data_IF_777309889328
#
_entry.id   IF_777309889328
#
_cell.length_a   1.000
_cell.length_b   1.000
_cell.length_c   1.000
_cell.angle_alpha   90.00
_cell.angle_beta   90.00
_cell.angle_gamma   90.00
#
_symmetry.space_group_name_H-M   'P 1'
#
loop_
_entity.id
_entity.type
_entity.pdbx_description
1 polymer ?
#
# COMPACT_ATOMS: atom_id res chain seq x y z
N UNK A 1 19.50 34.26 -15.80
CA UNK A 1 18.78 33.29 -16.47
C UNK A 1 17.91 32.69 -15.82
N UNK A 2 16.19 33.07 -15.15
CA UNK A 2 15.28 32.39 -14.71
C UNK A 2 14.27 31.54 -15.07
N UNK A 3 14.78 29.90 -15.05
CA UNK A 3 13.61 28.76 -15.37
C UNK A 3 12.51 28.58 -14.48
N UNK A 4 11.89 29.23 -14.91
CA UNK A 4 10.30 29.37 -14.32
C UNK A 4 9.58 27.99 -14.53
N UNK A 5 9.66 26.88 -13.64
CA UNK A 5 9.09 25.69 -13.84
C UNK A 5 7.56 26.26 -13.87
N UNK A 6 6.41 25.95 -14.48
CA UNK A 6 5.30 26.11 -14.79
C UNK A 6 4.62 25.08 -14.32
N UNK A 7 3.89 24.84 -12.99
CA UNK A 7 3.17 23.98 -12.45
C UNK A 7 2.38 23.71 -13.65
N UNK A 8 1.29 22.91 -13.81
CA UNK A 8 0.41 22.52 -14.53
C UNK A 8 -0.92 22.35 -13.80
N UNK A 9 -1.98 23.04 -13.61
CA UNK A 9 -2.93 22.71 -12.85
C UNK A 9 -3.84 22.27 -13.57
N UNK A 10 -4.05 20.60 -13.22
CA UNK A 10 -4.91 19.63 -14.02
C UNK A 10 -6.20 20.74 -13.93
N UNK A 11 -7.12 20.51 -14.84
CA UNK A 11 -8.39 21.09 -15.12
C UNK A 11 -9.33 19.44 -14.57
N UNK A 12 -9.93 19.41 -13.77
CA UNK A 12 -10.99 18.46 -13.76
C UNK A 12 -12.05 18.41 -15.01
N UNK A 13 -11.69 17.46 -15.07
CA UNK A 13 -12.13 16.70 -16.38
C UNK A 13 -13.41 16.29 -15.98
N UNK A 14 -14.45 16.34 -16.23
CA UNK A 14 -15.81 16.14 -15.98
C UNK A 14 -16.55 14.76 -17.49
N UNK A 15 -15.99 13.52 -15.91
CA UNK A 15 -15.93 12.74 -17.60
C UNK A 15 -17.32 12.20 -17.88
N UNK A 16 -18.04 12.77 -18.66
CA UNK A 16 -18.88 13.11 -20.02
C UNK A 16 -18.69 11.66 -20.63
N UNK A 17 -19.83 11.02 -20.11
CA UNK A 17 -19.88 9.40 -20.89
C UNK A 17 -19.36 9.36 -22.13
N UNK A 18 -18.32 9.07 -22.73
CA UNK A 18 -18.02 8.54 -23.94
C UNK A 18 -18.06 7.03 -24.28
N UNK A 19 -19.46 6.32 -24.77
CA UNK A 19 -19.37 4.92 -24.96
C UNK A 19 -18.42 5.32 -26.77
N UNK A 20 -17.44 4.79 -26.50
CA UNK A 20 -17.40 4.86 -27.91
C UNK A 20 -17.54 3.52 -28.27
N UNK A 21 -18.61 3.55 -29.43
CA UNK A 21 -18.84 2.36 -30.27
C UNK A 21 -17.51 1.37 -30.93
N UNK A 22 -17.24 0.17 -30.07
CA UNK A 22 -16.37 -0.80 -30.27
C UNK A 22 -16.63 -1.53 -31.32
N UNK A 23 -16.19 -0.56 -32.48
CA UNK A 23 -16.72 -1.46 -34.03
C UNK A 23 -16.21 -2.60 -34.65
N UNK A 24 -16.62 -3.54 -34.29
CA UNK A 24 -15.65 -4.90 -34.33
C UNK A 24 -15.64 -5.44 -35.95
N UNK A 25 -14.28 -5.02 -36.04
CA UNK A 25 -13.53 -5.45 -37.23
C UNK A 25 -12.64 -6.62 -36.82
N UNK A 26 -12.95 -7.73 -37.88
CA UNK A 26 -12.70 -8.91 -37.80
C UNK A 26 -11.23 -8.77 -38.55
N UNK A 27 -10.41 -9.06 -37.68
CA UNK A 27 -9.03 -9.46 -37.92
C UNK A 27 -8.80 -11.02 -38.39
N UNK A 28 -8.26 -11.74 -39.34
CA UNK A 28 -7.90 -13.23 -39.52
C UNK A 28 -6.35 -13.17 -39.00
N UNK A 29 -6.24 -14.22 -37.95
CA UNK A 29 -4.78 -14.01 -37.61
C UNK A 29 -3.59 -14.50 -38.80
N UNK A 30 -2.68 -14.29 -38.80
CA UNK A 30 -1.00 -14.43 -39.18
C UNK A 30 -0.56 -14.94 -37.84
N UNK A 31 -0.23 -15.95 -37.75
CA UNK A 31 0.48 -16.26 -36.01
C UNK A 31 2.36 -16.32 -36.35
N UNK A 32 2.02 -16.19 -35.18
CA UNK A 32 3.52 -16.39 -34.33
C UNK A 32 3.55 -16.67 -32.65
N UNK A 33 3.87 -17.96 -32.61
CA UNK A 33 3.54 -18.62 -31.65
C UNK A 33 4.36 -17.93 -30.45
N UNK A 34 3.47 -17.94 -29.15
CA UNK A 34 3.75 -18.39 -27.77
C UNK A 34 2.98 -18.62 -27.07
N UNK A 35 3.12 -19.96 -26.01
CA UNK A 35 1.92 -20.60 -25.29
C UNK A 35 1.88 -20.18 -23.75
N UNK A 36 0.96 -19.90 -23.19
CA UNK A 36 0.17 -20.89 -22.68
C UNK A 36 -1.44 -20.48 -22.31
N UNK A 37 -2.56 -21.45 -23.02
CA UNK A 37 -3.77 -20.99 -22.23
C UNK A 37 -4.48 -22.71 -22.26
N UNK A 38 -4.45 -22.83 -20.50
CA UNK A 38 -5.28 -23.93 -20.18
C UNK A 38 -6.58 -23.22 -19.15
N UNK A 39 -7.55 -23.85 -19.91
CA UNK A 39 -8.84 -23.94 -19.43
C UNK A 39 -9.30 -25.90 -19.39
N UNK A 40 -9.89 -25.63 -18.42
CA UNK A 40 -10.99 -26.93 -18.04
C UNK A 40 -10.28 -28.03 -17.61
N UNK A 41 -10.33 -28.88 -16.33
CA UNK A 41 -11.40 -30.15 -16.22
C UNK A 41 -11.69 -30.46 -14.80
N UNK A 42 -12.94 -31.18 -14.30
CA UNK A 42 -14.18 -30.95 -13.17
C UNK A 42 -13.48 -32.58 -12.72
N UNK A 43 -13.72 -32.73 -11.81
CA UNK A 43 -13.95 -33.88 -11.13
C UNK A 43 -14.40 -34.13 -9.99
N UNK A 44 -16.18 -34.33 -9.45
CA UNK A 44 -16.67 -34.77 -8.06
C UNK A 44 -16.07 -35.93 -8.11
N UNK A 45 -16.28 -36.03 -6.42
CA UNK A 45 -16.98 -37.27 -5.96
C UNK A 45 -16.57 -37.23 -4.51
N UNK A 46 -17.94 -37.23 -3.67
CA UNK A 46 -18.41 -37.99 -2.28
C UNK A 46 -17.79 -38.59 -1.55
N UNK A 47 -17.86 -38.64 -0.47
CA UNK A 47 -17.42 -39.56 0.84
C UNK A 47 -17.46 -39.24 2.65
N UNK A 48 -18.14 -39.36 2.94
CA UNK A 48 -18.66 -39.60 4.60
C UNK A 48 -18.49 -40.32 4.97
N UNK A 49 -17.99 -40.48 6.41
CA UNK A 49 -18.29 -41.45 7.44
C UNK A 49 -17.74 -40.61 8.80
N UNK A 50 -18.61 -40.56 10.18
CA UNK A 50 -18.45 -40.54 11.19
C UNK A 50 -17.64 -41.28 12.20
N UNK A 51 -17.14 -41.37 13.57
CA UNK A 51 -17.20 -41.64 14.84
C UNK A 51 -15.64 -41.59 15.64
N UNK A 52 -15.65 -40.75 16.06
CA UNK A 52 -16.46 -41.06 17.94
C UNK A 52 -15.60 -41.83 18.79
N UNK A 53 -15.07 -41.09 19.69
CA UNK A 53 -14.70 -41.32 21.30
C UNK A 53 -14.00 -42.49 21.75
N UNK A 54 -13.29 -42.58 23.01
CA UNK A 54 -13.05 -43.20 24.00
C UNK A 54 -11.55 -43.79 24.00
N UNK A 55 -10.60 -42.79 25.19
CA UNK A 55 -10.42 -43.35 26.45
C UNK A 55 -8.95 -44.06 26.90
N UNK A 56 -8.57 -43.39 28.47
CA UNK A 56 -7.81 -43.80 29.23
C UNK A 56 -6.39 -44.15 29.12
N UNK A 57 -5.21 -44.39 29.89
CA UNK A 57 -5.37 -43.63 31.18
C UNK A 57 -3.87 -44.07 32.06
N UNK A 58 -3.42 -43.61 32.53
CA UNK A 58 -2.48 -43.70 33.64
C UNK A 58 -0.88 -43.76 33.21
N UNK A 59 -0.08 -43.09 34.38
CA UNK A 59 0.75 -43.38 34.72
C UNK A 59 2.22 -42.28 35.20
N UNK A 60 1.72 -42.10 36.44
CA UNK A 60 2.82 -42.10 37.48
C UNK A 60 4.77 -41.65 37.53
N UNK A 61 4.69 -41.13 38.56
CA UNK A 61 5.60 -40.23 39.60
C UNK A 61 6.82 -39.79 39.06
N UNK A 62 7.54 -38.90 39.49
CA UNK A 62 9.19 -38.57 40.10
C UNK A 62 9.44 -37.09 40.74
N UNK A 63 8.60 -36.42 41.86
CA UNK A 63 10.05 -35.97 43.21
C UNK A 63 11.03 -35.17 42.58
N UNK A 64 10.75 -33.96 43.74
CA UNK A 64 12.35 -33.40 43.74
C UNK A 64 12.73 -32.43 42.97
N UNK A 65 12.58 -30.99 43.55
CA UNK A 65 12.50 -29.89 44.91
C UNK A 65 13.91 -29.79 45.73
N UNK A 66 14.42 -28.52 45.53
CA UNK A 66 15.57 -28.12 46.42
C UNK A 66 16.12 -26.98 46.51
N UNK A 67 16.02 -25.85 47.19
CA UNK A 67 16.48 -24.44 47.27
C UNK A 67 16.83 -23.43 46.33
N UNK A 68 16.61 -22.12 46.31
CA UNK A 68 17.28 -21.27 47.35
C UNK A 68 17.19 -19.92 47.08
N UNK A 69 16.48 -18.77 48.12
CA UNK A 69 16.82 -17.49 48.15
C UNK A 69 18.13 -16.95 47.56
N UNK A 70 18.26 -15.24 46.95
CA UNK A 70 18.30 -14.41 47.72
C UNK A 70 18.39 -13.22 46.75
N UNK A 71 17.31 -11.98 47.10
CA UNK A 71 18.10 -10.90 46.61
C UNK A 71 18.50 -10.10 45.74
N UNK A 72 18.36 -9.23 44.68
CA UNK A 72 18.45 -7.81 44.70
C UNK A 72 19.60 -7.25 43.15
N UNK A 73 18.85 -6.85 42.55
CA UNK A 73 19.48 -5.45 41.85
C UNK A 73 18.80 -4.82 41.16
N UNK A 74 19.03 -3.04 41.30
CA UNK A 74 18.46 -1.84 40.38
C UNK A 74 18.39 -2.40 39.21
N UNK A 75 17.70 -2.22 37.76
CA UNK A 75 18.21 -1.76 36.94
C UNK A 75 17.42 0.04 36.24
N UNK A 76 18.16 0.58 36.52
CA UNK A 76 17.87 2.38 35.96
C UNK A 76 17.54 1.95 34.16
N UNK A 77 16.63 2.89 34.37
CA UNK A 77 15.36 3.39 33.42
C UNK A 77 16.78 3.59 31.74
N UNK A 78 15.57 2.91 30.74
CA UNK A 78 15.84 3.29 29.19
C UNK A 78 14.88 4.36 29.10
N UNK A 79 15.32 5.34 28.66
CA UNK A 79 14.45 6.01 27.64
C UNK A 79 14.17 5.97 26.21
N UNK A 80 12.63 5.94 25.74
CA UNK A 80 12.00 5.68 24.34
C UNK A 80 13.09 5.74 23.25
N UNK A 81 14.17 4.58 22.48
CA UNK A 81 13.88 5.20 21.60
C UNK A 81 12.66 4.77 20.38
N UNK A 82 12.43 5.84 19.25
CA UNK A 82 11.55 5.20 17.78
C UNK A 82 12.01 3.71 17.28
N UNK A 83 11.07 3.44 17.87
CA UNK A 83 11.24 1.86 16.65
C UNK A 83 10.89 2.36 15.21
N UNK A 84 11.74 2.70 14.34
CA UNK A 84 11.48 2.36 12.86
C UNK A 84 10.99 0.97 12.87
N UNK A 85 10.66 0.68 11.51
CA UNK A 85 10.05 -0.53 11.05
C UNK A 85 11.16 -1.27 10.86
N UNK A 86 12.50 -1.08 10.23
CA UNK A 86 13.57 -1.55 10.28
C UNK A 86 13.90 -2.21 11.54
N UNK A 87 13.63 -1.71 12.79
CA UNK A 87 13.93 -2.44 13.76
C UNK A 87 13.33 -3.84 14.19
N UNK A 88 11.73 -3.62 13.81
CA UNK A 88 10.55 -4.44 14.23
C UNK A 88 10.97 -5.98 12.55
N UNK A 89 11.49 -5.67 11.84
CA UNK A 89 11.51 -6.37 10.73
C UNK A 89 13.01 -7.50 11.35
N UNK A 90 13.75 -6.92 11.94
CA UNK A 90 15.39 -7.62 12.71
C UNK A 90 14.80 -8.88 13.32
N UNK A 91 13.79 -8.85 14.18
CA UNK A 91 13.19 -9.90 15.17
C UNK A 91 12.97 -11.11 14.40
N UNK A 92 12.86 -11.36 13.15
CA UNK A 92 12.39 -12.64 12.49
C UNK A 92 13.61 -13.80 12.65
N UNK A 93 15.06 -12.81 12.64
CA UNK A 93 15.83 -13.99 12.45
C UNK A 93 16.60 -14.31 13.48
N UNK A 94 15.76 -14.63 14.93
CA UNK A 94 16.45 -15.26 16.47
C UNK A 94 15.80 -16.14 16.46
N UNK A 95 15.64 -17.27 16.18
CA UNK A 95 15.05 -18.67 17.01
C UNK A 95 15.92 -18.81 18.35
N UNK A 96 14.28 -18.83 19.02
CA UNK A 96 14.31 -19.07 20.38
C UNK A 96 13.23 -19.48 20.50
N UNK A 97 13.10 -20.98 20.72
CA UNK A 97 12.32 -22.40 21.90
C UNK A 97 11.54 -20.93 22.80
N UNK A 98 9.98 -21.94 23.14
CA UNK A 98 9.36 -21.85 24.11
C UNK A 98 8.34 -22.24 23.26
N UNK A 99 7.58 -23.32 23.43
CA UNK A 99 6.35 -24.07 24.51
C UNK A 99 4.86 -23.76 24.12
N UNK A 100 3.95 -24.70 23.88
CA UNK A 100 2.49 -24.72 23.51
C UNK A 100 2.12 -23.73 25.01
N UNK A 101 0.89 -23.81 24.87
CA UNK A 101 -0.73 -23.82 25.67
C UNK A 101 -0.46 -22.89 27.16
N UNK A 102 -1.26 -21.82 27.51
CA UNK A 102 -2.52 -22.04 28.21
C UNK A 102 -3.27 -20.48 28.56
N UNK A 103 -4.60 -20.27 28.22
CA UNK A 103 -5.41 -19.81 28.25
C UNK A 103 -5.28 -18.77 29.74
N UNK A 104 -4.76 -17.47 29.90
CA UNK A 104 -4.83 -17.16 31.52
C UNK A 104 -5.23 -15.56 31.69
N UNK A 105 -6.25 -15.04 31.06
CA UNK A 105 -6.31 -13.72 31.20
C UNK A 105 -6.43 -13.60 32.59
N UNK A 106 -6.15 -11.73 33.51
CA UNK A 106 -6.21 -12.14 34.73
C UNK A 106 -6.90 -10.77 34.75
N UNK A 107 -7.36 -10.72 36.18
CA UNK A 107 -8.38 -9.65 36.50
C UNK A 107 -8.08 -8.44 36.56
N UNK A 108 -7.26 -7.82 35.99
CA UNK A 108 -7.51 -6.28 35.70
C UNK A 108 -8.26 -5.63 34.61
N UNK A 109 -8.61 -6.65 33.42
CA UNK A 109 -9.29 -6.36 32.78
C UNK A 109 -11.09 -5.39 33.40
N UNK A 110 -10.82 -4.18 33.52
CA UNK A 110 -11.45 -3.97 34.14
C UNK A 110 -13.09 -3.58 33.93
N UNK A 111 -14.03 -3.96 34.05
CA UNK A 111 -15.17 -3.77 33.88
C UNK A 111 -15.86 -2.23 32.94
N UNK A 112 -16.78 -2.04 32.39
CA UNK A 112 -17.56 -1.52 31.30
C UNK A 112 -17.15 0.30 31.57
N UNK A 113 -16.78 0.91 30.67
CA UNK A 113 -16.57 2.79 30.79
C UNK A 113 -17.90 3.25 31.06
N UNK A 114 -17.65 3.76 32.30
CA UNK A 114 -18.80 5.02 32.84
C UNK A 114 -18.34 6.12 31.93
N UNK A 115 -19.99 7.12 31.92
CA UNK A 115 -20.10 8.05 30.91
C UNK A 115 -18.72 9.17 30.84
N UNK A 116 -18.18 9.40 32.19
CA UNK A 116 -17.13 10.60 32.27
C UNK A 116 -15.68 9.95 32.01
N UNK A 117 -15.50 8.69 31.87
CA UNK A 117 -13.97 8.42 31.49
C UNK A 117 -13.55 8.68 30.11
N UNK A 118 -13.22 9.84 29.24
CA UNK A 118 -12.74 10.65 28.53
C UNK A 118 -11.12 10.17 28.77
N UNK A 119 -10.75 9.69 28.67
CA UNK A 119 -9.17 8.88 28.42
C UNK A 119 -8.46 10.46 28.54
N UNK A 120 -7.40 10.21 29.01
CA UNK A 120 -6.07 11.36 28.89
C UNK A 120 -5.67 11.93 27.83
N UNK A 121 -5.73 12.48 27.45
CA UNK A 121 -4.79 13.13 25.84
C UNK A 121 -3.46 12.45 26.03
N UNK A 122 -3.23 11.42 25.38
CA UNK A 122 -1.92 10.64 24.97
C UNK A 122 -0.87 11.88 25.18
N UNK A 123 0.52 11.37 25.61
CA UNK A 123 1.41 12.03 26.07
C UNK A 123 2.57 12.34 24.64
N UNK A 124 1.89 11.14 23.66
CA UNK A 124 2.51 11.35 22.09
C UNK A 124 1.44 12.67 21.33
N UNK A 125 0.64 12.59 21.68
CA UNK A 125 -0.22 13.64 21.05
C UNK A 125 0.02 14.98 21.09
N UNK A 126 0.55 15.61 20.17
CA UNK A 126 1.64 17.36 20.28
C UNK A 126 0.55 17.74 20.54
N UNK A 127 1.42 19.39 20.61
CA UNK A 127 0.62 20.28 21.47
C UNK A 127 0.05 21.86 20.63
N UNK A 128 0.67 21.69 19.24
CA UNK A 128 0.78 22.56 18.59
C UNK A 128 -0.30 22.31 17.24
N UNK A 129 -0.98 23.10 16.75
CA UNK A 129 -1.96 22.81 15.44
C UNK A 129 -1.21 23.21 14.18
N UNK A 130 -1.07 21.65 14.03
CA UNK A 130 -0.29 21.17 12.91
C UNK A 130 0.60 20.28 13.10
N UNK A 131 0.49 19.73 14.45
CA UNK A 131 0.98 18.18 14.82
C UNK A 131 0.59 17.21 13.40
N UNK A 132 1.76 16.10 13.42
CA UNK A 132 1.29 15.06 12.20
C UNK A 132 0.21 14.97 11.98
N UNK A 133 -0.86 15.44 12.67
CA UNK A 133 -2.56 14.54 12.65
C UNK A 133 -3.46 16.31 12.32
N UNK A 134 -3.09 16.98 12.10
CA UNK A 134 -3.97 18.56 11.78
C UNK A 134 -4.25 18.20 10.06
N UNK A 135 -5.30 19.60 9.91
CA UNK A 135 -5.45 19.67 8.93
C UNK A 135 -4.17 20.08 7.72
N UNK A 136 -4.53 18.98 6.55
CA UNK A 136 -3.93 18.79 5.32
C UNK A 136 -3.93 19.46 4.32
N UNK A 137 -2.93 20.63 4.32
CA UNK A 137 -3.34 21.14 2.67
C UNK A 137 -2.24 20.79 1.52
N UNK A 138 -2.85 20.97 0.11
CA UNK A 138 -1.48 20.95 -0.55
C UNK A 138 -0.69 22.24 -0.63
N UNK A 139 0.44 21.35 -0.27
CA UNK A 139 1.59 22.59 0.20
C UNK A 139 2.62 22.78 -1.26
N UNK A 140 3.58 23.53 -0.82
CA UNK A 140 4.64 24.09 -1.94
C UNK A 140 5.76 22.92 -1.68
N UNK A 141 5.95 22.40 -2.27
CA UNK A 141 7.52 21.04 -2.40
C UNK A 141 8.27 21.24 -3.43
N UNK A 142 9.62 20.85 -3.15
CA UNK A 142 10.25 20.72 -4.49
C UNK A 142 10.24 19.22 -5.17
N UNK A 143 10.84 19.14 -6.26
CA UNK A 143 10.82 17.88 -6.98
C UNK A 143 10.71 16.10 -6.25
N UNK A 144 11.64 16.16 -4.73
CA UNK A 144 11.14 14.88 -4.71
C UNK A 144 10.17 15.40 -3.29
N UNK A 145 9.01 16.39 -3.23
CA UNK A 145 8.06 16.36 -2.32
C UNK A 145 8.67 16.58 -0.74
N UNK A 146 9.57 17.47 -1.04
CA UNK A 146 10.23 17.89 0.85
C UNK A 146 9.56 19.40 0.44
N UNK A 147 8.92 19.50 1.43
CA UNK A 147 8.49 21.12 1.56
C UNK A 147 9.28 22.31 1.36
N UNK A 148 9.21 23.11 0.91
CA UNK A 148 9.84 24.56 0.60
C UNK A 148 9.40 25.27 2.07
N UNK A 149 10.08 25.43 3.01
CA UNK A 149 9.65 26.36 4.21
C UNK A 149 9.92 27.41 3.74
N UNK A 150 8.80 28.23 4.51
CA UNK A 150 8.81 30.42 4.37
C UNK A 150 10.45 30.71 5.11
N UNK A 151 10.56 31.63 5.01
CA UNK A 151 11.69 32.50 5.56
C UNK A 151 11.71 32.07 8.22
N UNK A 152 10.12 32.24 7.97
CA UNK A 152 9.86 31.73 9.39
C UNK A 152 9.52 30.25 9.91
N UNK A 153 10.51 29.37 8.34
CA UNK A 153 10.37 27.62 9.15
C UNK A 153 8.89 27.28 8.72
N UNK A 154 7.76 27.92 8.33
CA UNK A 154 6.63 26.79 8.09
C UNK A 154 6.29 26.55 7.18
N UNK A 155 5.50 25.25 6.85
CA UNK A 155 5.07 24.73 5.31
C UNK A 155 4.40 25.76 5.20
N UNK A 156 4.13 26.25 3.38
CA UNK A 156 3.31 27.03 2.87
C UNK A 156 2.06 26.10 2.16
N UNK A 157 1.04 26.31 2.40
CA UNK A 157 0.03 25.59 1.94
C UNK A 157 -0.26 26.54 0.31
N UNK A 158 -0.65 26.29 -0.52
CA UNK A 158 -0.83 26.81 -1.60
C UNK A 158 -2.19 27.09 -2.27
N UNK A 159 -2.57 28.22 -3.20
CA UNK A 159 -4.08 28.00 -4.00
C UNK A 159 -4.39 27.41 -5.16
N UNK A 160 -5.61 27.08 -5.39
CA UNK A 160 -5.74 26.28 -6.85
C UNK A 160 -4.44 27.08 -7.83
N UNK A 161 -4.50 27.68 -8.53
CA UNK A 161 -3.04 28.22 -9.35
C UNK A 161 -1.60 27.94 -8.78
N UNK A 162 -1.63 27.44 -7.99
CA UNK A 162 -0.22 26.69 -7.29
C UNK A 162 0.92 28.34 -6.70
N UNK A 163 0.01 29.15 -6.24
CA UNK A 163 0.69 30.54 -5.52
C UNK A 163 0.66 30.06 -4.10
N UNK A 164 1.82 30.16 -3.02
CA UNK A 164 1.73 30.14 -1.63
C UNK A 164 0.29 31.15 -0.89
N UNK A 165 0.23 30.86 -0.06
CA UNK A 165 -1.06 31.76 0.84
C UNK A 165 -0.12 32.47 1.70
N UNK A 166 -0.90 33.06 2.05
CA UNK A 166 0.38 34.19 3.24
C UNK A 166 -0.50 33.47 4.71
N UNK A 167 0.24 33.73 5.48
CA UNK A 167 0.41 32.55 6.56
C UNK A 167 0.34 33.93 7.90
N UNK A 168 -0.40 33.58 9.13
CA UNK A 168 -0.06 34.19 9.99
C UNK A 168 0.89 34.28 11.36
N UNK A 169 1.05 34.78 12.07
CA UNK A 169 2.47 34.53 13.50
C UNK A 169 2.49 32.99 13.86
N UNK A 170 1.35 32.14 13.49
CA UNK A 170 1.37 30.95 13.95
C UNK A 170 1.73 30.15 13.11
N UNK A 171 1.71 30.30 11.30
CA UNK A 171 2.29 29.51 10.12
C UNK A 171 0.54 28.99 9.43
N UNK A 172 -0.78 29.52 9.79
CA UNK A 172 -1.90 29.06 9.35
C UNK A 172 -2.20 29.47 8.39
N UNK A 173 -2.43 29.29 7.44
CA UNK A 173 -3.39 30.62 6.41
C UNK A 173 -4.35 31.39 7.14
N UNK A 174 -3.79 32.71 6.45
CA UNK A 174 -5.22 33.75 7.29
C UNK A 174 -6.43 33.35 6.57
N UNK A 175 -6.23 32.96 4.84
CA UNK A 175 -7.78 32.49 4.55
C UNK A 175 -7.58 31.03 3.83
N UNK A 176 -8.19 30.34 5.11
CA UNK A 176 -8.39 28.86 4.61
C UNK A 176 -9.01 28.18 3.53
N UNK A 177 -10.24 29.19 3.16
CA UNK A 177 -11.21 29.01 2.34
C UNK A 177 -10.86 29.03 0.94
N UNK A 178 -8.55 29.46 0.40
CA UNK A 178 -8.19 29.05 -0.49
C UNK A 178 -7.37 28.14 -0.14
N UNK A 179 -7.27 27.29 0.68
CA UNK A 179 -6.34 26.18 0.80
C UNK A 179 -7.04 24.96 -0.01
N UNK A 180 -6.25 24.22 -0.54
CA UNK A 180 -6.87 22.65 -1.02
C UNK A 180 -6.61 22.07 0.03
N UNK A 181 -7.51 21.08 0.52
CA UNK A 181 -7.86 19.58 1.71
C UNK A 181 -6.75 18.63 0.79
N UNK A 182 -5.91 17.68 1.31
CA UNK A 182 -5.60 16.69 0.90
C UNK A 182 -5.85 15.94 2.01
N UNK A 183 -6.99 15.10 0.80
CA UNK A 183 -8.00 13.79 1.53
C UNK A 183 -7.09 12.06 1.26
N UNK A 184 -6.42 11.82 2.75
CA UNK A 184 -5.90 10.65 2.01
C UNK A 184 -7.13 9.73 2.47
N UNK A 185 -8.45 9.13 2.35
CA UNK A 185 -9.62 8.11 2.67
C UNK A 185 -8.77 7.12 3.23
N UNK A 186 -8.81 5.89 2.66
CA UNK A 186 -8.21 5.13 3.31
C UNK A 186 -6.62 5.14 3.55
N UNK A 187 -5.17 5.66 3.34
CA UNK A 187 -4.33 5.95 3.76
C UNK A 187 -4.20 6.65 4.27
N UNK A 188 -5.24 7.00 5.65
CA UNK A 188 -5.09 7.40 6.72
C UNK A 188 -5.03 6.31 8.09
N UNK A 189 -5.02 5.12 7.23
CA UNK A 189 -4.20 3.80 8.15
C UNK A 189 -3.35 3.86 8.16
N UNK A 190 -2.44 4.95 7.88
CA UNK A 190 -0.79 5.02 7.69
C UNK A 190 -1.11 5.37 9.07
N UNK A 191 -1.98 6.39 10.02
CA UNK A 191 -1.61 7.09 10.80
C UNK A 191 -2.08 5.95 12.22
N UNK A 192 -2.57 5.09 11.85
CA UNK A 192 -2.79 3.52 12.89
C UNK A 192 -1.63 3.37 13.68
N UNK A 193 -1.60 2.81 14.75
CA UNK A 193 -0.25 2.21 15.64
C UNK A 193 0.21 0.91 14.45
N UNK A 194 1.49 1.02 14.37
CA UNK A 194 2.49 0.10 13.66
C UNK A 194 1.93 -1.38 13.50
N UNK A 195 0.99 -2.21 14.70
CA UNK A 195 0.65 -3.42 14.93
C UNK A 195 -0.22 -3.69 13.72
N UNK A 196 -0.93 -3.09 13.26
CA UNK A 196 -2.00 -2.69 12.39
C UNK A 196 -1.47 -3.24 10.86
N UNK A 197 -0.45 -2.93 10.24
CA UNK A 197 0.22 -2.31 9.08
C UNK A 197 1.12 -3.96 9.81
N UNK A 198 2.01 -4.31 10.38
CA UNK A 198 2.57 -5.64 11.01
C UNK A 198 2.00 -7.37 10.32
N UNK A 199 0.66 -7.21 11.21
CA UNK A 199 -0.09 -7.93 11.06
C UNK A 199 -0.43 -7.78 9.68
N UNK A 200 -0.30 -7.07 9.09
CA UNK A 200 -0.75 -7.32 7.35
C UNK A 200 0.36 -7.53 6.39
N UNK A 201 1.71 -7.33 7.15
CA UNK A 201 3.11 -7.87 6.44
C UNK A 201 3.29 -9.45 6.76
N UNK A 202 2.74 -9.68 7.62
CA UNK A 202 2.76 -11.33 8.63
C UNK A 202 1.77 -12.45 7.14
N UNK A 203 0.72 -11.53 7.04
CA UNK A 203 0.00 -12.44 5.93
C UNK A 203 0.37 -12.69 4.98
N UNK A 204 0.96 -11.04 4.26
CA UNK A 204 1.56 -10.84 2.95
C UNK A 204 3.11 -12.47 3.04
N UNK A 205 3.85 -12.18 3.74
CA UNK A 205 5.04 -12.87 4.14
C UNK A 205 4.44 -13.95 3.70
N UNK A 206 3.69 -14.91 4.43
CA UNK A 206 2.89 -16.19 4.93
C UNK A 206 2.46 -16.35 3.25
N UNK A 207 1.52 -15.62 2.41
CA UNK A 207 1.49 -16.21 1.36
C UNK A 207 2.60 -16.03 0.55
N UNK A 208 3.51 -15.19 0.25
CA UNK A 208 4.92 -15.20 -0.76
C UNK A 208 5.24 -16.60 -0.13
N UNK A 209 5.92 -16.64 1.00
CA UNK A 209 6.40 -17.47 0.92
C UNK A 209 5.81 -19.15 0.89
N UNK A 210 4.50 -19.61 0.43
CA UNK A 210 3.84 -20.47 0.22
C UNK A 210 3.43 -20.38 -1.32
N UNK A 211 3.44 -19.72 -1.99
CA UNK A 211 3.20 -18.88 -3.55
C UNK A 211 4.38 -20.20 -4.47
N UNK A 212 3.75 -20.92 -5.20
CA UNK A 212 4.53 -21.87 -6.45
C UNK A 212 4.51 -21.27 -7.78
N UNK A 213 3.93 -19.81 -7.61
CA UNK A 213 4.15 -18.93 -8.58
C UNK A 213 3.85 -17.33 -8.45
N UNK A 214 4.28 -16.58 -8.87
CA UNK A 214 3.86 -15.23 -9.21
C UNK A 214 4.28 -14.58 -10.03
N UNK A 215 2.97 -13.49 -10.49
CA UNK A 215 2.79 -12.82 -11.67
C UNK A 215 1.92 -11.50 -11.58
N UNK A 216 1.88 -10.38 -11.98
CA UNK A 216 1.14 -9.18 -12.15
C UNK A 216 -0.15 -9.51 -12.85
N UNK A 217 -0.72 -8.27 -12.09
CA UNK A 217 -2.16 -8.07 -12.46
C UNK A 217 -1.91 -7.00 -13.53
N UNK A 218 -3.16 -6.08 -14.05
CA UNK A 218 -2.92 -5.41 -15.25
C UNK A 218 -2.52 -3.95 -14.73
N UNK A 219 -2.56 -3.62 -13.30
CA UNK A 219 -2.10 -2.55 -12.56
C UNK A 219 -0.62 -2.53 -12.03
N UNK A 220 -0.04 -4.38 -11.75
CA UNK A 220 1.25 -4.23 -11.41
C UNK A 220 1.10 -4.65 -10.12
N UNK A 221 -0.34 -5.34 -9.48
CA UNK A 221 -0.31 -5.95 -7.97
C UNK A 221 0.41 -7.07 -8.40
N UNK A 222 0.84 -7.78 -7.13
CA UNK A 222 0.87 -9.57 -6.88
C UNK A 222 -0.02 -10.04 -7.12
N UNK A 223 0.13 -11.31 -8.16
CA UNK A 223 -0.54 -12.43 -8.17
C UNK A 223 -0.33 -13.68 -8.04
N UNK A 224 -0.42 -14.37 -6.69
CA UNK A 224 0.36 -15.17 -6.48
C UNK A 224 -0.89 -16.81 -6.35
N UNK A 225 -0.04 -17.77 -6.88
CA UNK A 225 -0.67 -18.81 -6.88
C UNK A 225 -0.10 -19.77 -5.89
N UNK A 226 -1.09 -19.88 -4.96
CA UNK A 226 -1.04 -20.97 -3.35
C UNK A 226 -2.02 -21.84 -3.94
N UNK A 227 -1.69 -22.96 -3.00
CA UNK A 227 -2.68 -24.25 -3.44
C UNK A 227 -3.02 -24.48 -5.09
N UNK A 228 -2.89 -24.14 -6.24
CA UNK A 228 -2.65 -23.97 -7.60
C UNK A 228 -4.27 -23.04 -7.75
N UNK A 229 -4.73 -22.29 -6.97
CA UNK A 229 -5.26 -21.35 -7.15
C UNK A 229 -4.77 -19.93 -7.26
N UNK A 230 -4.62 -19.07 -8.01
CA UNK A 230 -4.35 -17.98 -8.43
C UNK A 230 -4.92 -16.74 -7.36
N UNK A 231 -4.22 -15.54 -6.63
CA UNK A 231 -5.05 -14.98 -5.56
C UNK A 231 -4.35 -13.54 -6.27
N UNK A 232 -4.65 -12.92 -6.51
CA UNK A 232 -4.45 -11.72 -6.55
C UNK A 232 -4.42 -10.57 -5.06
N UNK A 233 -3.01 -10.30 -4.83
CA UNK A 233 -2.80 -9.02 -3.38
C UNK A 233 -3.80 -7.92 -3.86
N UNK A 234 -5.35 -8.10 -2.76
CA UNK A 234 -6.05 -6.80 -3.44
C UNK A 234 -6.39 -5.82 -2.11
N UNK A 235 -5.82 -6.81 -0.85
CA UNK A 235 -6.10 -5.60 0.03
C UNK A 235 -5.36 -4.74 0.53
N UNK A 236 -6.00 -3.29 0.73
CA UNK A 236 -5.08 -2.12 0.68
C UNK A 236 -4.30 -2.31 1.95
N UNK A 237 -4.39 -2.68 2.92
CA UNK A 237 -3.15 -2.89 3.47
C UNK A 237 -2.23 -4.01 3.40
N UNK A 238 -2.45 -4.86 2.86
CA UNK A 238 -1.55 -5.88 2.01
C UNK A 238 -0.36 -5.03 1.03
N UNK A 239 -1.01 -4.05 0.45
CA UNK A 239 -0.39 -3.72 -0.75
C UNK A 239 0.60 -2.15 -0.02
N UNK A 240 -0.18 -2.01 0.96
CA UNK A 240 0.52 -1.24 1.93
C UNK A 240 1.85 -1.26 2.90
N UNK A 241 1.50 -2.45 3.38
CA UNK A 241 2.68 -2.99 3.90
C UNK A 241 3.76 -3.30 2.92
N UNK A 242 3.42 -3.96 1.90
CA UNK A 242 4.70 -3.94 0.69
C UNK A 242 5.10 -2.67 -0.19
N UNK A 243 4.41 -2.08 -0.08
CA UNK A 243 5.18 -0.30 -0.40
C UNK A 243 5.87 -0.15 0.43
N UNK A 244 5.35 0.15 2.03
CA UNK A 244 6.56 0.28 3.14
C UNK A 244 8.02 -0.38 3.21
N UNK A 245 7.30 -1.55 3.06
CA UNK A 245 8.75 -2.51 2.62
C UNK A 245 9.63 -1.91 2.23
N UNK A 246 9.56 -2.03 0.33
CA UNK A 246 10.21 -1.64 -0.78
C UNK A 246 11.01 -0.08 -0.21
N UNK A 247 10.13 0.56 0.09
CA UNK A 247 10.15 2.11 0.39
C UNK A 247 11.48 2.52 1.33
N UNK A 248 11.65 1.56 2.64
CA UNK A 248 12.29 1.38 3.28
C UNK A 248 13.40 0.79 3.13
N UNK A 249 13.23 -0.77 3.43
CA UNK A 249 14.24 -1.08 3.26
C UNK A 249 14.95 -1.94 1.45
N UNK A 250 14.04 -1.52 0.52
CA UNK A 250 14.35 -2.13 -0.70
C UNK A 250 14.05 -3.58 -0.91
N UNK A 251 13.49 -4.30 -0.33
CA UNK A 251 12.99 -5.87 0.27
C UNK A 251 11.78 -5.82 0.99
N UNK A 252 11.46 -7.24 1.10
CA UNK A 252 9.96 -7.20 1.51
C UNK A 252 10.80 -8.17 2.46
N UNK A 253 10.87 -7.86 4.21
CA UNK A 253 11.30 -8.89 4.97
C UNK A 253 10.70 -10.63 5.57
N UNK A 254 11.80 -10.94 5.66
CA UNK A 254 11.00 -12.36 6.14
C UNK A 254 10.36 -13.60 4.66
N UNK A 255 10.87 -12.71 3.13
CA UNK A 255 10.56 -13.51 2.51
C UNK A 255 12.43 -13.38 1.75
N UNK A 256 13.08 -14.78 1.51
CA UNK A 256 14.37 -15.18 0.64
C UNK A 256 14.44 -15.25 -0.18
N UNK A 257 13.52 -15.58 -1.01
CA UNK A 257 13.39 -16.70 -2.20
C UNK A 257 11.79 -16.28 -3.12
N UNK A 258 11.51 -16.08 -4.28
CA UNK A 258 10.39 -15.92 -4.64
C UNK A 258 10.62 -17.15 -6.24
N UNK A 259 9.28 -17.94 -6.65
CA UNK A 259 9.30 -18.38 -7.83
C UNK A 259 10.10 -17.79 -8.98
N UNK A 260 10.86 -18.10 -9.54
CA UNK A 260 11.11 -17.47 -11.00
C UNK A 260 12.31 -16.61 -10.66
N UNK A 261 12.57 -15.63 -11.77
CA UNK A 261 13.74 -15.15 -11.22
C UNK A 261 12.65 -13.52 -11.70
N UNK A 262 12.25 -13.45 -11.90
CA UNK A 262 11.02 -11.76 -11.97
C UNK A 262 11.06 -10.93 -11.52
N UNK A 263 10.88 -11.81 -9.92
CA UNK A 263 10.46 -10.45 -8.94
C UNK A 263 11.78 -11.02 -7.82
N UNK A 264 12.81 -11.10 -7.98
CA UNK A 264 13.90 -11.05 -7.11
C UNK A 264 14.53 -9.43 -6.33
N UNK A 265 13.89 -8.33 -7.68
CA UNK A 265 14.27 -7.18 -6.78
C UNK A 265 13.33 -6.66 -5.28
N UNK A 266 12.02 -7.64 -5.22
CA UNK A 266 11.88 -7.28 -4.26
C UNK A 266 11.71 -8.34 -2.93
N UNK A 267 13.06 -9.15 -3.13
CA UNK A 267 13.46 -9.89 -1.93
C UNK A 267 15.31 -9.66 -1.94
N UNK A 268 15.81 -8.84 -2.50
CA UNK A 268 17.13 -8.57 -2.95
C UNK A 268 18.33 -7.92 -2.01
N UNK A 269 17.13 -6.53 -1.24
CA UNK A 269 17.49 -6.47 -0.16
C UNK A 269 18.00 -4.56 -1.12
N UNK A 270 17.98 -4.60 -2.11
CA UNK A 270 18.69 -3.22 -2.83
C UNK A 270 17.79 -2.52 -3.49
N UNK A 271 17.15 -1.27 -2.85
CA UNK A 271 16.01 -0.62 -3.80
C UNK A 271 16.88 0.28 -5.21
N UNK A 272 15.72 -0.41 -5.96
CA UNK A 272 16.11 0.21 -7.34
C UNK A 272 15.25 0.91 -8.19
N UNK A 273 15.16 1.24 -9.43
CA UNK A 273 14.21 1.85 -10.28
C UNK A 273 12.77 0.54 -10.30
N UNK A 274 13.36 -0.72 -10.28
CA UNK A 274 11.70 -1.76 -10.52
C UNK A 274 10.94 -2.09 -9.37
N UNK A 275 12.08 -1.42 -8.19
CA UNK A 275 11.41 -1.71 -6.58
C UNK A 275 10.39 -0.58 -7.04
N UNK A 276 11.36 0.70 -7.27
CA UNK A 276 9.89 1.78 -7.43
C UNK A 276 9.00 1.55 -8.52
N UNK A 277 9.10 1.25 -9.31
CA UNK A 277 8.02 0.78 -10.26
C UNK A 277 6.61 0.08 -9.77
N UNK A 278 7.08 -0.80 -8.66
CA UNK A 278 6.49 -2.05 -7.92
C UNK A 278 6.04 -1.02 -6.85
N UNK A 279 6.61 -0.46 -6.27
CA UNK A 279 5.96 0.53 -5.25
C UNK A 279 5.04 1.10 -5.35
N UNK A 280 4.95 2.02 -6.76
CA UNK A 280 4.16 2.49 -6.85
C UNK A 280 3.18 1.78 -7.44
N UNK A 281 2.50 0.66 -7.79
CA UNK A 281 1.64 0.22 -7.80
C UNK A 281 1.58 -0.60 -6.63
N UNK A 282 2.15 -1.04 -5.76
CA UNK A 282 1.19 -1.11 -4.10
C UNK A 282 0.40 0.29 -4.17
N UNK A 283 1.68 1.08 -3.46
CA UNK A 283 0.45 2.61 -3.15
C UNK A 283 -0.58 3.10 -3.75
N UNK A 284 -0.69 2.64 -5.27
CA UNK A 284 -2.04 2.53 -6.08
C UNK A 284 -3.26 1.00 -5.38
N UNK A 285 -3.00 -0.16 -4.92
CA UNK A 285 -3.56 -0.99 -4.43
C UNK A 285 -4.14 -0.60 -2.69
N UNK A 286 -3.33 0.38 -2.58
CA UNK A 286 -3.44 0.77 -0.66
C UNK A 286 -4.28 1.82 -1.14
N UNK A 287 -4.44 2.69 -1.86
CA UNK A 287 -5.32 4.19 -1.75
C UNK A 287 -6.56 4.39 -2.11
N UNK A 288 -7.57 5.07 -2.33
CA UNK A 288 -8.61 4.56 -2.45
C UNK A 288 -9.15 4.85 -3.89
N UNK A 289 -9.67 3.93 -4.89
CA UNK A 289 -10.40 3.35 -6.02
C UNK A 289 -10.44 4.36 -6.52
N UNK A 290 -11.42 5.24 -6.34
CA UNK A 290 -11.66 6.70 -6.83
C UNK A 290 -11.17 8.00 -6.61
N UNK A 291 -11.03 9.00 -7.49
CA UNK A 291 -10.58 10.07 -7.47
C UNK A 291 -9.25 10.27 -8.03
N UNK A 292 -8.07 11.25 -7.31
CA UNK A 292 -6.57 11.51 -8.15
C UNK A 292 -5.72 11.08 -7.09
N UNK A 293 -4.70 9.95 -7.35
CA UNK A 293 -3.80 10.03 -6.23
C UNK A 293 -2.34 10.98 -6.76
N UNK A 294 -2.60 11.98 -5.77
CA UNK A 294 -1.39 13.44 -5.55
C UNK A 294 -0.51 13.38 -4.81
N UNK A 295 0.61 14.46 -5.71
CA UNK A 295 2.25 14.12 -5.15
C UNK A 295 1.76 14.16 -3.32
N UNK A 296 1.07 15.06 -2.83
CA UNK A 296 0.54 15.64 -1.69
C UNK A 296 0.57 14.42 -0.76
N UNK A 297 -0.61 13.63 -1.47
CA UNK A 297 -0.66 12.22 -0.48
C UNK A 297 -0.12 11.37 -0.68
N UNK A 298 1.23 11.09 -1.43
CA UNK A 298 2.28 10.40 -1.34
C UNK A 298 3.38 10.87 -0.64
N UNK A 299 3.74 11.98 -0.36
CA UNK A 299 4.48 12.65 0.48
C UNK A 299 3.83 12.53 1.78
N UNK A 300 2.65 13.24 2.08
CA UNK A 300 2.18 12.95 3.41
C UNK A 300 1.97 11.18 4.00
N UNK A 301 1.86 10.33 3.39
CA UNK A 301 1.96 9.41 3.28
C UNK A 301 3.22 8.50 3.72
N UNK A 302 4.01 8.86 2.55
CA UNK A 302 5.77 8.55 3.70
C UNK A 302 6.18 9.38 4.55
N UNK A 303 5.77 10.55 4.87
CA UNK A 303 5.92 11.46 6.11
C UNK A 303 5.26 10.72 7.44
N UNK A 304 3.68 9.70 7.69
CA UNK A 304 3.36 9.33 8.31
C UNK A 304 3.74 7.69 8.43
N UNK A 305 4.18 7.12 7.59
CA UNK A 305 4.79 5.74 7.74
C UNK A 305 6.28 5.79 8.23
N UNK A 306 6.86 6.81 8.35
CA UNK A 306 8.19 7.16 8.49
C UNK A 306 9.24 6.78 7.71
N UNK A 307 8.70 6.92 6.66
CA UNK A 307 10.39 6.62 5.28
C UNK A 307 10.55 7.93 5.40
N UNK A 308 12.17 7.56 5.39
CA UNK A 308 12.90 8.87 5.27
C UNK A 308 12.75 10.01 5.60
N UNK A 309 12.40 10.17 7.21
CA UNK A 309 12.31 11.40 7.69
C UNK A 309 13.00 12.30 8.03
N UNK A 310 12.98 13.50 7.79
CA UNK A 310 13.77 14.55 8.35
C UNK A 310 12.70 15.37 8.94
N UNK A 311 13.32 16.21 10.05
CA UNK A 311 12.79 17.06 11.33
C UNK A 311 13.43 18.77 10.95
N UNK A 312 12.65 19.57 10.58
CA UNK A 312 13.40 20.96 10.60
C UNK A 312 12.27 21.49 11.59
N UNK A 313 12.74 22.40 12.62
CA UNK A 313 12.16 22.54 13.76
C UNK A 313 10.63 21.67 14.40
N UNK A 314 9.48 22.06 13.89
CA UNK A 314 8.58 20.91 14.56
C UNK A 314 7.83 20.13 13.21
N UNK A 315 8.83 20.76 11.73
CA UNK A 315 7.76 20.21 10.73
C UNK A 315 8.38 18.59 10.08
N UNK A 316 8.35 17.81 10.33
CA UNK A 316 8.43 16.44 9.79
C UNK A 316 8.24 16.20 8.47
N UNK A 317 9.16 15.67 7.55
CA UNK A 317 8.84 15.00 6.15
C UNK A 317 9.79 13.83 5.63
N UNK A 318 8.93 13.17 4.30
CA UNK A 318 9.87 12.28 3.56
C UNK A 318 11.13 13.25 3.45
N UNK A 319 12.43 12.70 2.83
CA UNK A 319 13.09 13.09 1.98
C UNK A 319 14.05 12.17 1.03
N UNK A 320 13.28 11.23 0.86
CA UNK A 320 13.05 10.46 0.07
C UNK A 320 13.42 11.01 -1.82
N UNK A 321 14.42 10.18 -2.15
CA UNK A 321 14.91 10.72 -3.62
C UNK A 321 14.20 10.10 -4.42
N UNK A 322 13.75 10.80 -4.99
CA UNK A 322 13.14 10.07 -6.76
C UNK A 322 14.01 10.67 -7.61
N UNK A 323 14.78 11.19 -8.21
CA UNK A 323 15.53 11.75 -8.90
C UNK A 323 16.43 10.61 -9.67
N UNK A 324 16.34 9.21 -9.80
CA UNK A 324 16.25 8.20 -10.72
C UNK A 324 15.21 7.74 -10.83
N UNK A 325 14.05 7.76 -10.51
CA UNK A 325 12.83 7.21 -10.87
C UNK A 325 12.27 7.67 -12.11
N UNK A 326 11.92 6.78 -13.00
CA UNK A 326 11.35 6.78 -14.32
C UNK A 326 10.39 6.29 -14.48
N UNK A 327 8.81 6.76 -15.46
CA UNK A 327 7.82 6.13 -15.99
C UNK A 327 7.50 6.43 -17.29
N UNK A 328 7.50 5.35 -17.99
CA UNK A 328 6.76 5.93 -19.26
C UNK A 328 5.38 5.09 -19.44
N UNK A 329 4.14 5.37 -19.18
CA UNK A 329 2.82 4.63 -19.59
C UNK A 329 3.06 3.75 -20.97
N UNK A 330 3.08 4.07 -21.70
CA UNK A 330 2.99 3.38 -23.40
C UNK A 330 4.38 1.66 -22.91
N UNK A 331 5.18 2.28 -22.59
CA UNK A 331 6.23 1.54 -22.32
C UNK A 331 5.39 0.26 -21.23
N UNK A 332 4.69 0.84 -19.94
CA UNK A 332 3.93 0.22 -19.13
C UNK A 332 2.72 -0.70 -19.91
N UNK A 333 1.86 -0.21 -20.55
CA UNK A 333 0.38 -0.56 -20.38
C UNK A 333 0.15 -0.33 -21.93
N UNK A 334 0.92 -0.28 -23.40
CA UNK A 334 0.61 -0.49 -24.74
C UNK A 334 0.41 -1.98 -24.65
N UNK A 335 0.76 -2.95 -24.63
CA UNK A 335 0.72 -4.39 -24.48
C UNK A 335 -0.37 -5.10 -23.74
N UNK A 336 -1.15 -4.41 -22.92
CA UNK A 336 -1.55 -4.56 -21.25
C UNK A 336 -2.77 -4.91 -21.84
N UNK A 337 -3.76 -6.42 -22.03
CA UNK A 337 -5.48 -6.59 -22.02
C UNK A 337 -6.15 -6.86 -21.04
N UNK A 338 -7.00 -6.70 -20.45
CA UNK A 338 -8.02 -7.64 -19.52
C UNK A 338 -9.06 -7.55 -19.78
N UNK A 339 -9.75 -8.66 -19.69
CA UNK A 339 -11.10 -9.58 -19.74
C UNK A 339 -11.84 -8.45 -18.88
N UNK A 340 -13.33 -7.74 -19.67
CA UNK A 340 -13.81 -6.77 -18.36
C UNK A 340 -15.55 -7.11 -19.33
N UNK A 341 -16.14 -6.89 -17.92
CA UNK A 341 -18.01 -6.75 -18.60
C UNK A 341 -18.49 -6.07 -19.02
N UNK A 342 -18.46 -5.83 -20.40
CA UNK A 342 -19.13 -4.87 -21.20
C UNK A 342 -21.13 -5.05 -21.57
N UNK A 343 -21.92 -3.80 -21.49
CA UNK A 343 -23.21 -4.25 -22.04
C UNK A 343 -22.60 -3.96 -23.55
N UNK A 344 -23.63 -5.10 -24.48
CA UNK A 344 -23.84 -4.84 -25.37
C UNK A 344 -24.90 -4.00 -26.25
N UNK A 345 -24.89 -4.08 -27.14
CA UNK A 345 -26.19 -2.87 -28.33
C UNK A 345 -27.97 -3.64 -27.51
N UNK A 346 -27.66 -5.08 -27.75
CA UNK A 346 -28.87 -6.10 -27.33
C UNK A 346 -29.35 -5.45 -25.49
N UNK A 347 -28.26 -5.28 -24.70
CA UNK A 347 -28.74 -4.83 -23.38
C UNK A 347 -28.24 -5.90 -22.48
N UNK A 348 -27.65 -6.96 -22.67
CA UNK A 348 -26.85 -7.45 -22.27
C UNK A 348 -25.26 -7.78 -22.18
N UNK A 349 -24.57 -8.67 -20.89
CA UNK A 349 -23.43 -8.01 -20.86
C UNK A 349 -22.67 -9.55 -21.35
N UNK A 350 -21.05 -9.15 -21.78
CA UNK A 350 -20.45 -9.89 -22.12
C UNK A 350 -18.75 -9.80 -22.36
N UNK A 351 -18.36 -10.86 -21.72
CA UNK A 351 -17.11 -10.49 -21.29
C UNK A 351 -16.08 -10.30 -22.51
N UNK A 352 -15.63 -9.35 -22.75
CA UNK A 352 -14.60 -8.57 -24.08
C UNK A 352 -13.09 -8.04 -23.40
N UNK A 353 -12.42 -8.58 -23.89
CA UNK A 353 -11.24 -7.87 -23.90
C UNK A 353 -10.76 -7.16 -24.28
N UNK A 354 -10.25 -6.13 -23.75
CA UNK A 354 -9.79 -4.32 -23.97
C UNK A 354 -8.26 -4.33 -23.78
N UNK A 355 -7.85 -3.36 -24.17
CA UNK A 355 -6.46 -2.78 -24.19
C UNK A 355 -6.56 -1.60 -22.92
N UNK A 356 -6.17 -1.55 -22.09
CA UNK A 356 -5.71 -0.62 -20.83
C UNK A 356 -5.52 0.89 -21.01
N UNK A 357 -4.68 0.81 -21.94
CA UNK A 357 -3.92 1.97 -22.60
C UNK A 357 -4.78 2.66 -23.69
N UNK A 358 -5.79 1.73 -24.86
CA UNK A 358 -6.56 2.57 -25.30
C UNK A 358 -7.90 2.77 -24.44
N UNK A 359 -8.39 2.22 -23.71
CA UNK A 359 -9.35 2.34 -22.67
C UNK A 359 -9.68 3.19 -22.25
N UNK A 360 -8.68 3.14 -20.98
CA UNK A 360 -8.16 4.23 -19.80
C UNK A 360 -7.49 5.64 -20.08
N UNK A 361 -6.48 5.53 -21.15
CA UNK A 361 -5.98 6.39 -21.20
C UNK A 361 -6.15 7.21 -22.42
N UNK A 362 -7.14 6.62 -23.40
CA UNK A 362 -6.86 7.13 -25.22
C UNK A 362 -6.51 6.78 -25.56
N UNK A 363 -5.36 6.08 -25.63
CA UNK A 363 -3.53 6.37 -26.02
C UNK A 363 -3.06 7.47 -25.86
N UNK A 364 -3.40 8.34 -24.56
CA UNK A 364 -2.13 9.18 -24.28
C UNK A 364 -1.66 9.10 -23.36
N UNK A 365 -0.24 9.36 -24.08
CA UNK A 365 1.08 9.15 -23.70
C UNK A 365 1.64 9.80 -22.71
N UNK A 366 2.23 9.61 -21.49
CA UNK A 366 2.80 10.06 -20.17
C UNK A 366 4.43 9.46 -20.09
N UNK A 367 4.77 10.38 -20.20
CA UNK A 367 6.66 9.80 -19.77
C UNK A 367 7.13 11.35 -18.76
N UNK A 368 7.98 10.85 -17.59
CA UNK A 368 8.56 11.82 -17.16
C UNK A 368 9.94 11.09 -16.12
N UNK A 369 10.73 11.60 -15.59
CA UNK A 369 11.91 11.21 -14.61
C UNK A 369 12.10 12.34 -13.45
N UNK A 370 12.65 11.57 -12.61
CA UNK A 370 13.55 12.53 -11.72
C UNK A 370 12.68 13.57 -10.52
N UNK A 371 11.20 12.90 -10.27
CA UNK A 371 10.21 13.85 -9.26
C UNK A 371 8.86 12.57 -8.60
N UNK A 372 9.16 12.90 -8.05
CA UNK A 372 7.42 12.60 -7.03
C UNK A 372 6.28 12.75 -7.71
N UNK A 373 6.60 13.95 -8.10
CA UNK A 373 5.02 13.50 -9.00
C UNK A 373 5.38 13.09 -10.47
N UNK A 374 6.15 12.13 -10.99
CA UNK A 374 6.11 11.36 -12.38
C UNK A 374 5.89 9.60 -10.91
N UNK A 375 6.27 9.66 -9.82
CA UNK A 375 6.01 8.44 -9.22
C UNK A 375 4.64 8.35 -8.98
N UNK A 376 4.08 9.56 -8.59
CA UNK A 376 2.35 9.96 -8.32
C UNK A 376 2.06 9.52 -9.63
N UNK A 377 2.44 9.85 -10.35
CA UNK A 377 1.39 9.91 -12.11
C UNK A 377 1.66 8.22 -12.08
N UNK A 378 2.69 7.44 -12.06
CA UNK A 378 2.61 6.40 -11.82
C UNK A 378 1.72 5.28 -11.33
N UNK A 379 1.37 5.78 -10.14
CA UNK A 379 0.61 5.18 -8.76
C UNK A 379 -0.83 5.38 -9.04
N UNK A 380 -1.31 6.95 -9.90
CA UNK A 380 -2.36 7.47 -10.03
C UNK A 380 -3.08 6.35 -11.32
N UNK A 381 -1.96 6.33 -11.95
CA UNK A 381 -2.46 5.42 -13.37
C UNK A 381 -2.89 3.96 -13.18
N UNK A 382 -2.08 3.58 -12.55
CA UNK A 382 -2.43 1.94 -11.95
C UNK A 382 -3.47 2.02 -10.82
N UNK A 383 -3.54 3.25 -9.75
CA UNK A 383 -5.33 3.29 -9.55
C UNK A 383 -6.19 3.46 -10.49
N UNK A 384 -6.07 4.08 -11.61
CA UNK A 384 -7.62 3.88 -12.70
C UNK A 384 -7.67 2.91 -13.19
N UNK A 385 -6.36 1.69 -13.60
CA UNK A 385 -6.22 0.44 -14.14
C UNK A 385 -7.65 -0.37 -12.60
N UNK A 386 -7.14 -0.16 -11.38
CA UNK A 386 -7.57 -1.05 -10.95
C UNK A 386 -9.17 -0.85 -10.43
N UNK A 387 -9.41 0.56 -10.11
CA UNK A 387 -10.71 1.24 -10.73
C UNK A 387 -11.94 0.73 -11.64
N UNK A 388 -10.80 0.72 -12.87
CA UNK A 388 -11.55 0.13 -14.10
C UNK A 388 -12.03 -1.21 -13.85
N UNK A 389 -11.19 -2.11 -13.75
CA UNK A 389 -11.08 -3.53 -13.81
C UNK A 389 -12.22 -3.86 -12.78
N UNK A 390 -12.15 -3.24 -11.14
CA UNK A 390 -13.45 -3.55 -10.38
C UNK A 390 -14.77 -2.63 -10.78
N UNK A 391 -15.03 -1.81 -11.38
CA UNK A 391 -16.02 -1.61 -12.02
C UNK A 391 -16.75 -2.53 -13.20
N UNK A 392 -15.87 -2.90 -13.94
CA UNK A 392 -15.80 -3.78 -14.99
C UNK A 392 -15.64 -5.41 -14.48
N UNK A 393 -15.88 -5.51 -13.87
CA UNK A 393 -15.26 -7.18 -13.34
C UNK A 393 -16.27 -8.50 -13.95
N UNK A 394 -15.73 -9.41 -14.40
CA UNK A 394 -16.48 -10.61 -14.97
C UNK A 394 -16.41 -10.98 -13.08
N UNK A 395 -18.50 -11.40 -13.04
CA UNK A 395 -18.47 -12.15 -11.64
C UNK A 395 -17.79 -13.36 -12.14
N UNK A 396 -17.54 -14.23 -10.84
CA UNK A 396 -16.92 -15.74 -10.79
C UNK A 396 -17.87 -16.71 -11.22
N UNK A 397 -19.01 -15.77 -11.04
CA UNK A 397 -20.14 -17.58 -10.99
C UNK A 397 -20.84 -17.50 -12.82
N UNK A 398 -20.61 -16.74 -13.65
CA UNK A 398 -20.99 -16.62 -14.84
C UNK A 398 -19.76 -17.25 -15.55
N UNK A 399 -18.84 -18.04 -15.47
CA UNK A 399 -18.37 -19.37 -16.42
C UNK A 399 -19.08 -20.43 -15.95
N UNK A 400 -20.37 -21.27 -16.42
CA UNK A 400 -20.76 -22.30 -16.22
C UNK A 400 -21.25 -22.88 -17.87
#
# INVERSE_FOLDING_TARGET
MKNTSKITSYKKLSITTAMAAILALGVVPFGSTHAANAAIQDSHSSGSSDHSDHDSDHGSKGQKGGKGDAAGEKGQGKKGGHDSLEDIFRDVTASSDDGEEDSDKPAWAGGGGGKNDRGEKPSTAGSARGDLYGDMYVILRDDNGVPILSEDGFVQPIDADGNPLPLDEEGAPIDPSLATEVELGRLNVGRAPTQVLDRRAEEVITLLNTATDVSLDAAGRLVLTVDGVAKTIDSPLENLAIYVALMTTGTIPGVEDLPGTEFDHLVDGVLTMEDLVSAAAFAAGATDKTGSFSVDEVAYLNAFLGINIEKTGDVAYSVFDFSEFSYDRSDMYEDITVEVLIKQPDGTYAPTVINVYEVIFNNEDYSGSGSISVFSQAADDARAIINFIHEYEVPADSVN
#
